data_IF_098321280046
#
_entry.id   IF_098321280046
#
_cell.length_a   1.000
_cell.length_b   1.000
_cell.length_c   1.000
_cell.angle_alpha   90.00
_cell.angle_beta   90.00
_cell.angle_gamma   90.00
#
_symmetry.space_group_name_H-M   'P 1'
#
loop_
_entity.id
_entity.type
_entity.pdbx_description
1 polymer ?
#
# COMPACT_ATOMS: atom_id res chain seq x y z
N UNK A 1 4.13 -24.32 -10.87
CA UNK A 1 3.91 -25.50 -9.70
C UNK A 1 3.11 -24.26 -9.03
N UNK A 2 1.88 -24.52 -8.82
CA UNK A 2 1.04 -23.89 -8.07
C UNK A 2 1.12 -24.11 -6.45
N UNK A 3 2.06 -23.67 -5.73
CA UNK A 3 2.36 -23.76 -4.54
C UNK A 3 0.67 -23.52 -3.43
N UNK A 4 -0.44 -24.50 -3.41
CA UNK A 4 -0.96 -24.69 -2.60
C UNK A 4 -0.75 -24.03 -0.79
N UNK A 5 -0.61 -23.40 -0.79
CA UNK A 5 -0.57 -22.51 0.90
C UNK A 5 -1.52 -23.03 1.64
N UNK A 6 -1.39 -24.41 1.90
CA UNK A 6 -2.49 -25.43 3.53
C UNK A 6 -2.64 -23.83 3.67
N UNK A 7 -4.12 -23.53 4.23
CA UNK A 7 -4.83 -22.39 5.01
C UNK A 7 -4.58 -23.39 6.23
N UNK A 8 -3.73 -23.43 7.03
CA UNK A 8 -4.13 -23.13 8.47
C UNK A 8 -4.51 -22.53 8.90
N UNK A 9 -5.29 -22.37 10.08
CA UNK A 9 -5.67 -21.65 10.24
C UNK A 9 -4.97 -21.18 11.83
N UNK A 10 -4.51 -19.75 11.40
CA UNK A 10 -3.96 -19.12 12.64
C UNK A 10 -4.14 -19.11 13.66
N UNK A 11 -3.82 -19.63 14.82
CA UNK A 11 -4.25 -19.88 16.02
C UNK A 11 -4.56 -18.26 16.50
N UNK A 12 -4.31 -17.29 16.13
CA UNK A 12 -4.59 -15.85 16.49
C UNK A 12 -4.29 -15.12 15.41
N UNK A 13 -4.96 -13.91 15.12
CA UNK A 13 -4.98 -13.24 13.59
C UNK A 13 -3.66 -11.95 14.11
N UNK A 14 -2.96 -11.60 13.52
CA UNK A 14 -2.26 -10.50 13.04
C UNK A 14 -3.10 -9.08 13.34
N UNK A 15 -2.09 -8.41 14.57
CA UNK A 15 -2.83 -7.53 14.86
C UNK A 15 -2.53 -6.11 13.97
N UNK A 16 -3.11 -5.44 13.13
CA UNK A 16 -3.08 -4.22 11.90
C UNK A 16 -3.27 -3.05 12.08
N UNK A 17 -2.29 -1.68 12.01
CA UNK A 17 -2.36 -0.59 12.01
C UNK A 17 -2.96 -0.04 10.69
N UNK A 18 -3.53 0.86 10.69
CA UNK A 18 -3.92 1.72 9.83
C UNK A 18 -3.44 3.09 9.38
N UNK A 19 -2.44 3.33 8.74
CA UNK A 19 -1.78 4.68 8.64
C UNK A 19 -2.79 5.36 7.80
N UNK A 20 -3.70 6.53 8.03
CA UNK A 20 -4.00 7.57 7.29
C UNK A 20 -5.65 6.95 7.11
N UNK A 21 -5.87 6.64 8.30
CA UNK A 21 -7.58 5.59 8.28
C UNK A 21 -8.51 6.42 7.61
N UNK A 22 -8.56 7.38 8.02
CA UNK A 22 -9.49 8.61 7.76
C UNK A 22 -10.27 9.15 6.23
N UNK A 23 -8.87 8.70 5.30
CA UNK A 23 -8.95 9.03 4.00
C UNK A 23 -9.30 7.71 3.39
N UNK A 24 -9.62 8.22 2.12
CA UNK A 24 -10.79 7.13 1.36
C UNK A 24 -10.04 5.75 0.83
N UNK A 25 -8.43 5.18 0.80
CA UNK A 25 -7.56 4.32 1.03
C UNK A 25 -7.69 3.33 2.01
N UNK A 26 -7.38 4.63 3.28
CA UNK A 26 -7.57 3.44 4.83
C UNK A 26 -8.94 2.97 5.08
N UNK A 27 -10.02 3.98 4.38
CA UNK A 27 -11.59 3.20 4.65
C UNK A 27 -11.71 2.13 3.92
N UNK A 28 -10.98 1.93 2.41
CA UNK A 28 -11.04 0.69 1.78
C UNK A 28 -10.38 -0.60 2.09
N UNK A 29 -9.00 -0.13 3.00
CA UNK A 29 -8.28 -0.90 3.91
C UNK A 29 -9.44 -1.40 5.00
N UNK A 30 -10.04 -0.78 6.21
CA UNK A 30 -10.82 -1.09 7.00
C UNK A 30 -12.22 -1.88 6.27
N UNK A 31 -12.58 -1.85 5.06
CA UNK A 31 -13.90 -2.20 4.78
C UNK A 31 -13.72 -3.77 4.56
N UNK A 32 -12.08 -4.00 3.64
CA UNK A 32 -11.38 -5.15 2.98
C UNK A 32 -11.40 -6.30 4.38
N UNK A 33 -10.71 -5.66 5.58
CA UNK A 33 -10.70 -6.48 6.46
C UNK A 33 -11.27 -6.69 7.66
N UNK A 34 -12.60 -6.22 7.09
CA UNK A 34 -13.65 -6.68 8.09
C UNK A 34 -14.04 -7.92 7.64
N UNK A 35 -13.94 -9.34 8.78
CA UNK A 35 -13.57 -10.15 9.12
C UNK A 35 -12.60 -11.19 8.45
N UNK A 36 -11.89 -10.49 7.81
CA UNK A 36 -10.64 -11.09 7.28
C UNK A 36 -10.09 -12.24 8.23
N UNK A 37 -9.67 -13.33 7.53
CA UNK A 37 -9.28 -14.72 7.90
C UNK A 37 -8.34 -14.83 9.05
N UNK A 38 -6.91 -13.61 8.76
CA UNK A 38 -5.57 -13.65 9.67
C UNK A 38 -5.37 -12.35 9.64
N UNK A 39 -5.95 -11.42 10.07
CA UNK A 39 -5.83 -10.12 10.36
C UNK A 39 -7.26 -9.59 11.00
N UNK A 40 -6.84 -8.63 12.02
CA UNK A 40 -7.83 -7.90 13.31
C UNK A 40 -7.06 -6.20 12.92
N UNK A 41 -7.88 -5.44 12.40
CA UNK A 41 -7.95 -4.03 12.50
C UNK A 41 -7.47 -3.60 14.29
N UNK A 42 -6.80 -3.35 14.98
CA UNK A 42 -6.68 -3.36 16.12
C UNK A 42 -6.00 -1.63 16.25
N UNK A 43 -5.34 -0.57 15.44
CA UNK A 43 -5.06 0.24 15.38
C UNK A 43 -5.67 1.20 13.94
N UNK A 44 -6.02 2.53 14.43
CA UNK A 44 -6.01 3.61 13.69
C UNK A 44 -5.68 4.75 13.94
N UNK A 45 -4.32 5.42 12.54
CA UNK A 45 -4.51 6.35 12.92
C UNK A 45 -4.22 7.35 11.89
N UNK A 46 -4.40 8.93 11.93
CA UNK A 46 -4.49 9.68 11.26
C UNK A 46 -3.97 11.15 11.42
N UNK A 47 -4.11 12.01 10.85
CA UNK A 47 -3.32 12.98 11.04
C UNK A 47 -4.10 13.91 12.65
N UNK A 48 -2.79 14.65 13.32
CA UNK A 48 -3.39 15.26 14.25
C UNK A 48 -4.68 16.13 14.37
N UNK A 49 -5.22 16.47 13.36
CA UNK A 49 -6.66 16.87 13.34
C UNK A 49 -7.95 15.95 13.85
N UNK A 50 -7.48 14.90 13.53
CA UNK A 50 -8.41 13.61 13.37
C UNK A 50 -7.92 12.51 15.20
N UNK A 51 -7.04 12.78 15.94
CA UNK A 51 -6.83 12.22 16.92
C UNK A 51 -7.22 12.74 17.73
N UNK A 52 -7.49 11.35 18.65
CA UNK A 52 -8.22 11.66 20.19
C UNK A 52 -9.72 11.67 19.84
N UNK A 53 -10.29 11.48 18.58
CA UNK A 53 -11.89 11.44 18.69
C UNK A 53 -12.12 10.08 17.90
N UNK A 54 -13.69 9.50 18.15
CA UNK A 54 -14.01 8.23 17.88
C UNK A 54 -13.56 8.20 16.01
N UNK A 55 -13.72 7.05 15.57
CA UNK A 55 -13.24 6.91 14.17
C UNK A 55 -14.16 7.24 13.64
N UNK A 56 -15.65 7.22 13.93
CA UNK A 56 -16.97 7.69 13.15
C UNK A 56 -16.85 9.06 13.41
N UNK A 57 -16.69 9.80 14.53
CA UNK A 57 -16.49 11.45 14.50
C UNK A 57 -15.51 11.81 13.80
N UNK A 58 -14.08 11.19 13.53
CA UNK A 58 -13.12 11.52 12.99
C UNK A 58 -13.51 11.83 11.77
N UNK A 59 -14.05 10.45 11.20
CA UNK A 59 -14.51 10.13 9.43
C UNK A 59 -15.34 11.43 9.22
N UNK A 60 -16.78 12.13 10.31
CA UNK A 60 -17.67 12.74 10.30
C UNK A 60 -18.77 12.64 9.16
N UNK A 61 -19.05 11.94 8.75
CA UNK A 61 -20.26 11.69 7.48
C UNK A 61 -19.36 11.73 6.21
N UNK A 62 -18.17 11.77 6.03
CA UNK A 62 -17.09 11.60 4.82
C UNK A 62 -16.76 9.66 4.73
N UNK A 63 -17.39 8.89 4.79
CA UNK A 63 -17.64 7.69 4.48
C UNK A 63 -17.96 7.16 3.02
N UNK A 64 -16.85 6.80 2.32
CA UNK A 64 -17.28 6.58 0.78
C UNK A 64 -17.22 5.33 0.32
N UNK A 65 -17.55 4.31 1.21
CA UNK A 65 -17.49 2.65 1.17
C UNK A 65 -18.57 2.46 0.48
N UNK A 66 -19.32 1.83 -0.15
CA UNK A 66 -20.54 1.21 -0.81
C UNK A 66 -21.19 0.67 0.86
N UNK A 67 -20.34 -0.39 1.18
CA UNK A 67 -20.70 -0.66 2.56
C UNK A 67 -20.59 -0.06 3.82
N UNK A 68 -21.96 -0.32 4.65
CA UNK A 68 -21.37 0.77 6.22
C UNK A 68 -20.60 0.56 6.48
N UNK A 69 -19.96 1.11 7.21
CA UNK A 69 -18.85 1.57 8.32
C UNK A 69 -18.77 0.34 9.32
N UNK A 70 -17.52 -0.48 9.34
CA UNK A 70 -17.73 -1.82 10.09
C UNK A 70 -18.24 -1.60 11.77
N UNK A 71 -18.76 -2.18 12.48
CA UNK A 71 -19.11 -1.62 14.13
C UNK A 71 -17.95 -1.63 14.68
N UNK A 72 -17.19 -2.63 14.36
CA UNK A 72 -15.75 -2.59 15.75
C UNK A 72 -14.66 -1.75 15.08
N UNK A 73 -14.92 -0.64 14.53
CA UNK A 73 -13.93 0.24 14.42
C UNK A 73 -14.77 1.87 14.53
N UNK A 74 -16.06 1.98 14.62
CA UNK A 74 -16.71 2.80 15.15
C UNK A 74 -16.07 3.59 16.38
N UNK A 75 -16.12 3.44 17.18
CA UNK A 75 -15.64 3.54 18.62
C UNK A 75 -14.50 3.77 18.68
N UNK A 76 -13.71 3.21 18.56
CA UNK A 76 -11.87 2.86 18.53
C UNK A 76 -11.62 4.44 17.92
N UNK A 77 -10.95 4.68 19.28
CA UNK A 77 -10.27 6.00 19.23
C UNK A 77 -8.86 6.36 18.00
N UNK A 78 -9.21 7.12 17.36
CA UNK A 78 -8.08 8.10 16.31
C UNK A 78 -6.75 7.98 17.11
N UNK A 79 -5.15 7.50 16.76
CA UNK A 79 -4.60 7.97 17.13
C UNK A 79 -3.63 9.00 16.40
N UNK A 80 -2.42 9.82 16.36
CA UNK A 80 -1.78 10.04 16.36
C UNK A 80 -0.78 9.79 14.80
N UNK A 81 -0.74 9.63 14.19
CA UNK A 81 -0.21 9.28 13.06
C UNK A 81 1.50 9.11 13.47
N UNK A 82 1.57 10.28 14.15
CA UNK A 82 3.14 11.08 14.32
C UNK A 82 3.86 10.40 15.35
N UNK A 83 2.77 9.85 16.63
CA UNK A 83 3.21 9.11 17.57
C UNK A 83 3.35 7.59 17.12
N UNK A 84 4.93 7.22 16.50
CA UNK A 84 5.16 6.21 16.22
C UNK A 84 5.27 4.93 17.20
N UNK A 85 6.13 5.23 18.06
CA UNK A 85 5.77 4.28 18.91
C UNK A 85 4.74 3.96 19.72
N UNK A 86 3.76 4.65 19.93
CA UNK A 86 2.47 4.37 20.73
C UNK A 86 1.59 3.67 19.52
N UNK A 87 1.82 3.74 18.71
CA UNK A 87 0.81 3.06 17.15
C UNK A 87 1.42 1.89 16.88
N UNK A 88 2.73 1.50 17.39
CA UNK A 88 3.52 0.67 16.59
C UNK A 88 3.86 -0.41 17.93
N UNK A 89 3.37 -0.12 19.14
CA UNK A 89 3.23 -1.36 20.04
C UNK A 89 1.74 -1.53 20.33
N UNK A 90 0.72 -1.37 19.32
CA UNK A 90 -0.09 -1.98 19.57
C UNK A 90 -0.31 -2.62 18.27
N UNK A 91 0.47 -3.16 17.61
CA UNK A 91 0.14 -3.78 16.15
C UNK A 91 1.38 -4.97 15.77
N UNK A 92 0.90 -5.78 15.38
CA UNK A 92 2.31 -6.54 14.13
C UNK A 92 2.72 -6.24 12.93
N UNK A 93 2.35 -5.93 12.58
CA UNK A 93 1.93 -4.58 11.00
C UNK A 93 1.52 -3.56 11.09
N UNK A 94 1.52 -2.57 9.86
CA UNK A 94 0.93 -1.74 9.44
C UNK A 94 0.69 -1.24 7.95
N UNK A 95 -0.44 -0.62 7.50
CA UNK A 95 -0.75 -0.61 6.24
C UNK A 95 -0.60 0.64 5.68
N UNK A 96 -0.04 1.48 5.05
CA UNK A 96 0.37 2.76 5.19
C UNK A 96 -0.33 3.41 3.97
N UNK A 97 -1.25 4.34 3.98
CA UNK A 97 -2.45 5.31 3.07
C UNK A 97 -2.08 6.45 3.53
N UNK A 98 -1.01 7.09 4.50
CA UNK A 98 -0.76 8.53 4.20
C UNK A 98 -1.12 9.62 3.41
N UNK A 99 -1.01 10.91 3.81
CA UNK A 99 -1.36 11.64 2.74
C UNK A 99 -0.73 13.02 3.03
N UNK A 100 0.66 12.69 2.81
CA UNK A 100 1.43 14.24 2.68
C UNK A 100 2.46 14.13 1.29
N UNK A 101 3.48 15.01 1.58
CA UNK A 101 4.50 15.13 0.96
C UNK A 101 5.56 13.78 0.61
N UNK A 102 6.02 13.27 -0.31
CA UNK A 102 6.77 11.96 -0.52
C UNK A 102 8.19 12.38 0.52
N UNK A 103 8.56 13.63 0.27
CA UNK A 103 9.09 13.33 1.94
C UNK A 103 9.08 13.02 2.99
N UNK A 104 7.80 13.49 3.65
CA UNK A 104 7.52 13.00 4.90
C UNK A 104 6.61 11.45 4.44
N UNK A 105 6.45 11.00 3.54
CA UNK A 105 6.06 9.82 3.43
C UNK A 105 6.98 8.65 3.61
N UNK A 106 8.47 9.30 2.88
CA UNK A 106 9.45 8.24 3.20
C UNK A 106 9.98 8.03 4.59
N UNK A 107 9.91 9.28 5.02
CA UNK A 107 10.16 9.74 6.69
C UNK A 107 9.20 8.67 7.57
N UNK A 108 8.54 9.09 7.25
CA UNK A 108 7.05 8.63 8.44
C UNK A 108 7.43 7.08 8.47
N UNK A 109 7.36 6.54 7.15
CA UNK A 109 7.04 4.72 7.05
C UNK A 109 8.78 4.19 7.54
N UNK A 110 9.85 4.81 7.17
CA UNK A 110 10.84 4.42 7.74
C UNK A 110 11.17 4.69 9.26
N UNK A 111 10.42 5.89 9.87
CA UNK A 111 10.30 5.66 11.52
C UNK A 111 9.77 4.68 11.99
N UNK A 112 8.35 3.69 11.34
CA UNK A 112 7.69 3.06 11.98
C UNK A 112 8.13 1.50 11.23
N UNK A 113 8.95 1.64 10.43
CA UNK A 113 10.10 0.31 10.07
C UNK A 113 11.29 0.53 11.20
N UNK A 114 12.14 1.46 11.59
CA UNK A 114 12.76 1.61 12.95
C UNK A 114 11.97 0.84 13.93
N UNK A 115 10.87 0.88 14.26
CA UNK A 115 10.49 0.41 15.59
C UNK A 115 10.02 -1.12 15.52
N UNK A 116 10.45 -1.53 15.15
CA UNK A 116 10.53 -3.13 14.33
C UNK A 116 8.82 -3.45 13.53
N UNK A 117 7.97 -2.65 13.08
CA UNK A 117 7.06 -2.76 12.70
C UNK A 117 6.92 -2.91 11.31
N UNK A 118 6.40 -3.99 10.10
CA UNK A 118 6.62 -3.65 9.21
C UNK A 118 5.82 -2.75 8.66
N UNK A 119 5.70 -2.45 7.47
CA UNK A 119 5.19 -1.11 6.62
C UNK A 119 4.59 -1.70 5.15
N UNK A 120 3.43 -2.06 4.94
CA UNK A 120 3.00 -2.13 3.33
C UNK A 120 2.22 -0.97 2.90
N UNK A 121 2.98 -0.51 2.40
CA UNK A 121 2.49 0.93 1.78
C UNK A 121 1.64 0.76 0.49
N UNK A 122 0.94 1.37 0.16
CA UNK A 122 0.35 2.06 -0.85
C UNK A 122 0.87 3.13 -1.47
N UNK A 123 1.45 3.92 -1.14
CA UNK A 123 2.13 5.28 -1.62
C UNK A 123 3.45 4.79 -2.57
N UNK A 124 3.35 6.10 -3.37
CA UNK A 124 4.32 6.04 -4.46
C UNK A 124 5.74 6.54 -3.96
N UNK A 125 5.67 7.01 -2.69
CA UNK A 125 6.75 7.22 -1.93
C UNK A 125 8.18 6.75 -2.21
N UNK A 126 8.17 5.24 -1.97
CA UNK A 126 9.45 4.57 -1.92
C UNK A 126 9.69 3.70 -3.30
N UNK A 127 8.80 3.68 -3.95
CA UNK A 127 8.82 2.96 -5.14
C UNK A 127 10.13 3.02 -6.15
N UNK A 128 11.01 3.64 -5.58
CA UNK A 128 12.05 3.86 -6.18
C UNK A 128 13.63 3.78 -5.50
N UNK A 129 13.13 3.68 -4.01
CA UNK A 129 14.43 3.39 -3.23
C UNK A 129 14.75 1.97 -3.92
N UNK A 130 16.22 2.06 -3.59
CA UNK A 130 16.73 0.90 -4.47
C UNK A 130 16.42 -0.26 -3.45
N UNK A 131 16.77 -0.21 -2.40
CA UNK A 131 16.08 -1.71 -1.34
C UNK A 131 15.09 -1.83 -0.75
N UNK A 132 13.95 -1.09 -1.20
CA UNK A 132 12.46 -0.99 -0.77
C UNK A 132 12.07 -2.02 -1.78
N UNK A 133 11.45 -3.00 -1.28
CA UNK A 133 10.42 -4.39 -2.70
C UNK A 133 9.20 -3.81 -2.99
N UNK A 134 8.91 -3.09 -4.45
CA UNK A 134 7.95 -2.72 -4.82
C UNK A 134 6.79 -3.89 -5.79
N UNK A 135 6.18 -4.67 -4.82
CA UNK A 135 6.03 -6.25 -5.43
C UNK A 135 4.55 -6.50 -5.71
N UNK A 136 4.29 -7.52 -6.93
CA UNK A 136 2.53 -8.09 -6.97
C UNK A 136 3.25 -9.39 -6.61
N UNK A 137 2.73 -9.98 -5.71
CA UNK A 137 3.15 -10.97 -5.33
C UNK A 137 3.60 -12.36 -5.72
N UNK A 138 2.04 -12.15 -6.85
CA UNK A 138 2.41 -13.31 -7.87
C UNK A 138 3.18 -13.28 -9.14
N UNK A 139 4.02 -12.29 -9.52
CA UNK A 139 4.47 -12.03 -10.40
C UNK A 139 5.96 -11.96 -9.67
N UNK A 140 6.17 -11.43 -8.80
CA UNK A 140 8.04 -11.14 -8.52
C UNK A 140 8.08 -10.97 -6.91
N UNK A 141 7.54 -12.40 -6.53
CA UNK A 141 7.77 -12.39 -5.17
C UNK A 141 9.12 -12.38 -4.29
N UNK A 142 10.50 -12.73 -5.75
CA UNK A 142 11.79 -12.74 -5.45
C UNK A 142 12.45 -11.68 -4.74
N UNK A 143 11.33 -10.26 -5.78
CA UNK A 143 12.04 -8.79 -4.93
C UNK A 143 11.88 -8.81 -3.80
N UNK A 144 11.49 -9.18 -2.31
CA UNK A 144 11.17 -9.32 -1.28
C UNK A 144 13.11 -9.56 -0.43
N UNK A 145 13.79 -10.45 -1.33
CA UNK A 145 14.98 -10.46 -1.01
C UNK A 145 15.85 -9.28 -0.78
N UNK A 146 15.43 -7.81 -1.25
CA UNK A 146 15.90 -6.95 -0.85
C UNK A 146 15.97 -6.16 0.27
N UNK A 147 14.71 -6.38 1.10
CA UNK A 147 14.62 -6.18 2.54
C UNK A 147 15.62 -6.78 3.31
N UNK A 148 16.81 -7.34 2.81
CA UNK A 148 17.95 -7.91 3.68
C UNK A 148 18.71 -6.45 3.39
N UNK A 149 18.94 -6.10 2.28
CA UNK A 149 19.62 -4.92 2.30
C UNK A 149 18.91 -3.73 3.33
N UNK A 150 17.37 -3.71 2.84
CA UNK A 150 17.03 -2.33 3.93
C UNK A 150 17.02 -2.57 5.12
N UNK A 151 16.83 -3.68 6.01
CA UNK A 151 16.92 -3.71 7.01
C UNK A 151 18.37 -3.19 7.48
N UNK A 152 19.84 -3.91 7.08
CA UNK A 152 20.93 -3.53 7.22
C UNK A 152 21.01 -1.93 7.34
N UNK A 153 20.71 -1.07 6.59
CA UNK A 153 20.22 0.63 6.44
C UNK A 153 19.70 0.90 7.39
N UNK A 154 18.67 0.50 7.73
CA UNK A 154 17.55 0.86 8.80
C UNK A 154 18.49 0.35 10.36
N UNK A 155 19.10 -0.55 10.56
CA UNK A 155 19.40 -1.27 11.86
C UNK A 155 18.36 -1.98 12.48
N UNK A 156 17.97 -2.86 11.40
CA UNK A 156 16.18 -3.18 12.40
C UNK A 156 16.37 -5.00 11.95
N UNK A 157 15.55 -5.90 12.73
CA UNK A 157 15.52 -6.82 12.37
C UNK A 157 14.45 -7.91 11.71
N UNK A 158 13.59 -6.81 12.03
CA UNK A 158 12.19 -7.37 11.62
C UNK A 158 11.46 -6.08 10.83
N UNK A 159 11.31 -4.85 11.05
CA UNK A 159 10.86 -3.99 10.42
C UNK A 159 11.52 -3.50 9.19
N UNK A 160 10.50 -3.71 8.33
CA UNK A 160 10.86 -2.80 6.42
C UNK A 160 9.70 -2.14 6.29
N UNK A 161 10.11 -1.82 4.82
CA UNK A 161 9.19 -1.15 4.10
C UNK A 161 9.09 -2.03 2.92
N UNK A 162 7.59 -2.52 2.38
CA UNK A 162 7.30 -2.90 1.21
C UNK A 162 6.18 -1.90 0.45
N UNK A 163 6.37 -1.93 -0.86
CA UNK A 163 5.42 -0.96 -1.44
C UNK A 163 5.04 -2.16 -2.32
N UNK A 164 3.11 -1.36 -2.95
CA UNK A 164 2.46 -1.74 -4.12
C UNK A 164 3.21 -1.03 -5.25
N UNK A 165 3.00 -1.81 -6.38
CA UNK A 165 3.08 -0.71 -7.68
C UNK A 165 1.73 0.15 -7.75
N UNK A 166 1.89 0.64 -9.08
CA UNK A 166 0.54 1.84 -9.86
C UNK A 166 -0.49 0.64 -10.21
N UNK A 167 -1.42 1.74 -9.34
CA UNK A 167 -2.85 0.72 -9.57
C UNK A 167 -3.02 0.56 -10.97
N UNK A 168 -2.94 0.88 -11.66
CA UNK A 168 -2.72 0.65 -13.29
C UNK A 168 -2.20 -0.63 -13.99
N UNK A 169 -1.04 -0.46 -13.52
CA UNK A 169 -0.27 -1.65 -13.91
C UNK A 169 -0.70 -2.92 -13.34
N UNK A 170 -1.46 -2.96 -11.89
CA UNK A 170 -1.77 -4.11 -11.37
C UNK A 170 -3.39 -4.84 -12.25
N UNK A 171 -3.85 -3.97 -13.03
CA UNK A 171 -4.86 -4.78 -14.15
C UNK A 171 -4.32 -5.26 -15.49
N UNK A 172 -2.93 -4.87 -15.48
CA UNK A 172 -2.57 -5.69 -17.00
C UNK A 172 -1.10 -7.05 -16.58
N UNK A 173 -0.50 -6.24 -15.81
CA UNK A 173 0.67 -7.15 -15.39
C UNK A 173 0.44 -8.43 -15.23
N UNK A 174 -0.63 -8.74 -14.73
CA UNK A 174 -0.44 -10.80 -14.56
C UNK A 174 -0.96 -10.80 -15.33
N UNK A 175 -1.46 -10.16 -16.76
CA UNK A 175 -2.07 -10.82 -17.67
C UNK A 175 -0.46 -10.97 -18.47
N UNK A 176 0.11 -10.20 -18.90
CA UNK A 176 1.58 -10.14 -19.51
C UNK A 176 2.56 -11.18 -19.09
N UNK A 177 2.39 -11.39 -17.74
CA UNK A 177 3.30 -12.40 -17.03
C UNK A 177 2.77 -13.24 -17.53
N UNK A 178 1.23 -13.72 -17.53
CA UNK A 178 1.05 -15.17 -18.26
C UNK A 178 1.43 -15.25 -19.76
N UNK A 179 1.62 -14.34 -20.34
CA UNK A 179 2.59 -14.37 -21.57
C UNK A 179 3.88 -14.37 -21.83
N UNK A 180 4.70 -14.43 -20.59
CA UNK A 180 5.84 -14.60 -20.68
C UNK A 180 6.46 -15.28 -22.00
N UNK A 181 6.05 -16.28 -22.12
CA UNK A 181 6.53 -16.97 -22.86
C UNK A 181 6.30 -16.93 -24.28
N UNK A 182 5.84 -15.88 -25.15
CA UNK A 182 5.72 -15.49 -26.23
C UNK A 182 6.51 -14.47 -26.05
N UNK A 183 7.24 -13.74 -25.26
CA UNK A 183 8.17 -12.61 -25.30
C UNK A 183 7.67 -11.47 -25.48
N UNK A 184 6.70 -10.76 -25.15
CA UNK A 184 6.11 -9.59 -25.76
C UNK A 184 6.99 -8.37 -25.32
N UNK A 185 7.49 -7.74 -26.63
CA UNK A 185 8.80 -6.69 -26.59
C UNK A 185 8.37 -5.10 -26.41
N UNK A 186 7.17 -4.89 -26.64
CA UNK A 186 6.03 -3.47 -26.69
C UNK A 186 5.02 -3.91 -25.91
N UNK A 187 4.65 -2.96 -24.95
CA UNK A 187 2.92 -2.73 -24.44
C UNK A 187 2.57 -1.39 -24.82
N UNK A 188 1.40 -1.04 -25.42
CA UNK A 188 1.05 -0.10 -25.45
C UNK A 188 -0.58 0.08 -24.68
N UNK A 189 -0.70 0.71 -23.18
CA UNK A 189 -1.64 0.37 -22.74
C UNK A 189 -2.53 1.90 -22.50
N UNK A 190 -3.47 2.14 -22.49
CA UNK A 190 -4.59 3.07 -22.05
C UNK A 190 -5.29 2.88 -21.36
N UNK A 191 -5.35 3.60 -20.09
CA UNK A 191 -6.04 3.27 -19.10
C UNK A 191 -7.00 4.60 -18.65
N UNK A 192 -8.41 4.36 -18.17
CA UNK A 192 -9.43 5.48 -17.89
C UNK A 192 -9.72 4.78 -16.27
N UNK A 193 -9.34 6.32 -15.36
CA UNK A 193 -9.13 5.97 -13.62
C UNK A 193 -9.44 6.96 -13.52
N UNK A 194 -10.75 6.42 -12.55
CA UNK A 194 -11.85 6.67 -11.66
C UNK A 194 -11.07 7.83 -10.56
N UNK A 195 -11.22 9.49 -10.13
CA UNK A 195 -11.13 10.56 -9.71
C UNK A 195 -10.40 10.08 -8.10
N UNK A 196 -11.14 9.05 -7.82
CA UNK A 196 -10.61 8.62 -6.23
C UNK A 196 -9.09 8.31 -6.13
N UNK A 197 -8.59 7.55 -7.62
CA UNK A 197 -7.10 7.36 -7.56
C UNK A 197 -6.28 8.45 -6.98
N UNK A 198 -6.83 10.13 -7.80
CA UNK A 198 -6.07 10.81 -7.43
C UNK A 198 -5.86 11.63 -6.03
N UNK A 199 -6.82 10.67 -4.71
CA UNK A 199 -6.92 10.95 -3.51
C UNK A 199 -7.99 12.33 -3.75
N UNK A 200 -8.61 12.59 -2.78
CA UNK A 200 -9.30 13.41 -1.93
C UNK A 200 -10.05 14.39 -2.92
N UNK A 201 -9.37 15.52 -3.18
CA UNK A 201 -9.61 16.96 -3.98
C UNK A 201 -8.64 17.22 -4.54
N UNK A 202 -8.96 16.93 -5.56
CA UNK A 202 -7.95 17.88 -6.39
C UNK A 202 -8.75 18.89 -6.76
N UNK A 203 -8.40 20.42 -6.95
CA UNK A 203 -9.18 20.95 -7.68
C UNK A 203 -9.42 20.87 -9.31
N UNK A 204 -8.51 19.84 -9.34
CA UNK A 204 -8.96 19.62 -10.97
C UNK A 204 -10.05 18.26 -11.06
N UNK A 205 -10.82 17.73 -9.44
CA UNK A 205 -11.61 16.67 -9.84
C UNK A 205 -12.98 16.56 -10.23
N UNK A 206 -13.17 18.85 -10.15
CA UNK A 206 -14.31 19.37 -10.47
C UNK A 206 -14.80 19.40 -11.72
N UNK A 207 -13.68 19.43 -12.69
CA UNK A 207 -13.64 19.60 -13.91
C UNK A 207 -12.87 18.44 -14.31
N UNK A 208 -13.00 17.49 -14.68
CA UNK A 208 -13.07 15.96 -14.76
C UNK A 208 -13.19 15.08 -14.35
N UNK A 209 -14.07 13.91 -14.47
CA UNK A 209 -14.81 12.64 -14.17
C UNK A 209 -14.34 11.71 -14.09
N UNK A 210 -12.98 11.57 -15.35
CA UNK A 210 -12.17 10.45 -15.86
C UNK A 210 -10.44 11.21 -16.18
N UNK A 211 -9.75 10.85 -15.92
CA UNK A 211 -8.06 10.73 -16.58
C UNK A 211 -7.78 9.72 -17.28
N UNK A 212 -7.73 10.02 -17.89
CA UNK A 212 -7.06 8.73 -19.51
C UNK A 212 -5.17 9.61 -19.29
N UNK A 213 -4.69 7.88 -18.99
CA UNK A 213 -3.46 8.09 -19.36
C UNK A 213 -2.83 7.04 -20.15
N UNK A 214 -2.00 7.19 -21.31
CA UNK A 214 -1.07 6.36 -22.13
C UNK A 214 0.05 5.93 -21.51
N UNK A 215 0.48 4.81 -21.12
CA UNK A 215 1.45 4.14 -20.85
C UNK A 215 2.12 3.48 -22.39
N UNK A 216 3.58 3.49 -22.83
CA UNK A 216 4.26 3.16 -23.92
C UNK A 216 5.06 2.10 -22.70
N UNK A 217 5.29 1.00 -23.09
CA UNK A 217 6.54 0.33 -22.80
C UNK A 217 7.52 -0.73 -23.57
N UNK A 218 8.49 -0.38 -23.87
CA UNK A 218 9.34 -1.37 -24.82
C UNK A 218 10.22 -2.16 -24.38
N UNK A 219 10.70 -2.90 -24.08
CA UNK A 219 11.66 -4.13 -23.69
C UNK A 219 13.41 -3.20 -24.05
N UNK A 220 13.82 -2.66 -23.29
CA UNK A 220 15.16 -2.63 -23.61
C UNK A 220 16.30 -3.78 -24.13
N UNK A 221 16.39 -4.09 -25.39
CA UNK A 221 17.28 -4.84 -25.31
C UNK A 221 18.80 -4.32 -24.82
N UNK A 222 19.23 -4.69 -23.57
CA UNK A 222 20.15 -4.89 -22.86
C UNK A 222 21.13 -5.37 -23.80
N UNK A 223 22.72 -5.42 -23.76
CA UNK A 223 23.49 -6.25 -24.77
C UNK A 223 24.30 -7.43 -23.54
N UNK A 224 23.83 -7.00 -22.05
CA UNK A 224 24.10 -8.16 -21.25
C UNK A 224 23.16 -8.43 -20.76
N UNK A 225 22.44 -9.75 -20.35
CA UNK A 225 21.62 -10.80 -20.14
C UNK A 225 20.31 -10.42 -18.81
N UNK A 226 20.16 -9.40 -18.33
CA UNK A 226 19.51 -9.56 -17.35
C UNK A 226 18.38 -8.14 -18.11
N UNK A 227 16.79 -8.81 -17.82
CA UNK A 227 16.14 -7.83 -17.86
C UNK A 227 14.97 -6.87 -16.77
N UNK A 228 15.36 -5.71 -16.47
CA UNK A 228 15.20 -4.63 -15.83
C UNK A 228 13.71 -3.96 -16.63
N UNK A 229 12.69 -4.12 -15.18
CA UNK A 229 11.17 -3.58 -16.14
C UNK A 229 11.65 -2.02 -15.55
N UNK A 230 12.11 -1.23 -16.60
CA UNK A 230 11.98 0.55 -16.32
C UNK A 230 10.44 0.84 -16.95
N UNK A 231 9.68 1.47 -16.36
CA UNK A 231 8.38 1.94 -16.36
C UNK A 231 9.07 3.68 -16.78
N UNK A 232 8.99 4.14 -17.77
CA UNK A 232 8.71 6.05 -18.13
C UNK A 232 7.45 6.29 -18.15
N UNK A 233 7.55 7.17 -17.24
CA UNK A 233 6.23 8.13 -17.05
C UNK A 233 5.73 9.08 -18.01
#
# INVERSE_FOLDING_TARGET
MFVYYRREKMSEKLRVGILGATGMVGQRFISLLENHPWFEVTTLAASPRSAGKTYEEAVGGRWKMDTPMPEAVKSMIVKNVNEVEEVSSHVDFVFSAVDMSKDEIKKIEEDYAKTETPVVSNNSAHRWTPDVPMVVPEINPEHFEVIESQKKRLGTTKGFVAVKPNCSIQSYAPVLTAWKEFEPYEVVATTYQAISGAGKTSKIGQRWKETSSIYRWRRRKERTGTSSFMGTY
#
